data_IF_666847610218
#
_entry.id   IF_666847610218
#
_cell.length_a   1.000
_cell.length_b   1.000
_cell.length_c   1.000
_cell.angle_alpha   90.00
_cell.angle_beta   90.00
_cell.angle_gamma   90.00
#
_symmetry.space_group_name_H-M   'P 1'
#
loop_
_entity.id
_entity.type
_entity.pdbx_description
1 polymer ?
#
# COMPACT_ATOMS: atom_id res chain seq x y z
N UNK A 1 54.97 32.88 26.11
CA UNK A 1 55.26 31.47 27.09
C UNK A 1 53.86 31.79 28.30
N UNK A 2 52.97 31.00 28.37
CA UNK A 2 52.34 29.85 28.43
C UNK A 2 51.93 29.97 29.87
N UNK A 3 50.53 30.32 30.47
CA UNK A 3 49.56 29.21 30.59
C UNK A 3 48.79 28.54 31.88
N UNK A 4 48.05 29.24 32.43
CA UNK A 4 46.94 28.55 33.07
C UNK A 4 46.42 29.74 33.78
N UNK A 5 44.72 29.38 34.09
CA UNK A 5 44.11 27.89 33.76
C UNK A 5 41.93 28.30 33.72
N UNK A 6 41.74 28.15 33.97
CA UNK A 6 39.81 27.74 34.07
C UNK A 6 39.46 28.84 33.80
N UNK A 7 38.16 28.05 32.30
CA UNK A 7 36.52 27.74 32.95
C UNK A 7 36.31 26.77 32.06
N UNK A 8 36.06 26.17 32.47
CA UNK A 8 34.86 24.96 31.66
C UNK A 8 33.58 25.56 31.36
N UNK A 9 33.45 25.58 30.51
CA UNK A 9 31.58 25.99 30.02
C UNK A 9 31.15 24.59 29.04
N UNK A 10 30.78 23.62 29.77
CA UNK A 10 30.18 22.58 28.81
C UNK A 10 28.77 23.55 28.48
N UNK A 11 28.72 23.54 26.60
CA UNK A 11 27.40 24.21 26.28
C UNK A 11 26.70 22.65 26.56
N UNK A 12 25.82 22.32 27.66
CA UNK A 12 24.48 21.73 27.33
C UNK A 12 23.19 21.87 26.91
N UNK A 13 23.41 21.89 25.21
CA UNK A 13 22.27 21.66 24.51
C UNK A 13 20.77 21.12 25.20
N UNK A 14 20.20 21.99 25.65
CA UNK A 14 18.91 21.78 25.96
C UNK A 14 17.95 20.45 24.70
N UNK A 15 18.33 19.60 24.55
CA UNK A 15 17.16 18.74 23.96
C UNK A 15 15.67 19.06 24.40
N UNK A 16 15.19 19.97 24.15
CA UNK A 16 13.99 20.33 24.69
C UNK A 16 12.97 19.22 24.30
N UNK A 17 12.46 18.12 25.18
CA UNK A 17 11.49 17.23 24.96
C UNK A 17 10.42 17.73 24.24
N UNK A 18 10.72 17.09 22.89
CA UNK A 18 8.99 17.40 22.11
C UNK A 18 8.57 16.15 22.83
N UNK A 19 7.21 16.62 23.71
CA UNK A 19 6.51 15.89 24.47
C UNK A 19 5.58 15.22 23.66
N UNK A 20 5.85 13.93 23.83
CA UNK A 20 4.70 12.89 23.39
C UNK A 20 3.23 13.35 23.58
N UNK A 21 2.61 13.80 22.37
CA UNK A 21 1.57 13.95 23.17
C UNK A 21 0.42 12.71 22.80
N UNK A 22 -0.42 12.78 24.09
CA UNK A 22 -1.42 11.51 23.99
C UNK A 22 -2.10 11.21 22.74
N UNK A 23 -1.82 9.68 22.66
CA UNK A 23 -3.17 9.35 21.14
C UNK A 23 -4.08 10.09 21.29
N UNK A 24 -4.67 10.72 20.41
CA UNK A 24 -5.72 11.22 19.71
C UNK A 24 -6.93 9.78 19.67
N UNK A 25 -7.84 10.36 20.22
CA UNK A 25 -9.06 8.97 20.73
C UNK A 25 -9.21 8.25 19.68
N UNK A 26 -9.41 7.02 19.54
CA UNK A 26 -9.74 5.94 18.27
C UNK A 26 -10.93 7.05 17.43
N UNK A 27 -11.44 7.00 16.20
CA UNK A 27 -11.69 7.50 15.25
C UNK A 27 -12.79 8.30 16.02
N UNK A 28 -12.87 9.68 15.78
CA UNK A 28 -14.15 10.28 16.64
C UNK A 28 -15.25 10.56 15.94
N UNK A 29 -15.10 10.44 14.94
CA UNK A 29 -16.79 10.67 13.48
C UNK A 29 -16.93 8.83 13.49
N UNK A 30 -18.88 9.54 13.63
CA UNK A 30 -19.51 8.21 13.40
C UNK A 30 -19.65 7.85 12.13
N UNK A 31 -18.59 8.45 11.43
CA UNK A 31 -18.48 7.72 10.03
C UNK A 31 -17.82 6.01 9.73
N UNK A 32 -16.88 5.97 10.36
CA UNK A 32 -16.01 4.87 10.68
C UNK A 32 -17.04 3.91 11.75
N UNK A 33 -17.81 3.98 12.25
CA UNK A 33 -19.04 2.86 13.44
C UNK A 33 -18.99 2.36 12.10
N UNK A 34 -19.56 0.82 12.64
CA UNK A 34 -19.74 -0.28 12.11
C UNK A 34 -21.39 -0.18 11.56
N UNK A 35 -21.34 -0.23 9.81
CA UNK A 35 -22.87 0.23 8.85
C UNK A 35 -23.68 -0.69 9.54
N UNK A 36 -23.55 -1.79 10.56
CA UNK A 36 -24.57 -2.89 11.00
C UNK A 36 -25.02 -3.66 9.47
N UNK A 37 -26.11 -4.01 9.46
CA UNK A 37 -26.15 -5.43 7.77
C UNK A 37 -25.00 -4.85 6.45
N UNK A 38 -24.41 -5.87 6.39
CA UNK A 38 -23.48 -5.42 4.89
C UNK A 38 -24.39 -6.16 3.81
N UNK A 39 -24.60 -5.45 3.07
CA UNK A 39 -25.15 -5.72 1.73
C UNK A 39 -24.11 -6.87 0.71
N UNK A 40 -24.38 -7.50 -0.17
CA UNK A 40 -23.57 -8.87 -0.41
C UNK A 40 -23.27 -8.26 -2.00
N UNK A 41 -23.63 -7.26 -2.45
CA UNK A 41 -23.14 -6.69 -3.62
C UNK A 41 -21.72 -5.92 -3.36
N UNK A 42 -20.10 -5.94 -4.14
CA UNK A 42 -19.57 -5.59 -4.28
C UNK A 42 -18.98 -4.31 -4.18
N UNK A 43 -18.80 -3.17 -3.72
CA UNK A 43 -18.70 -2.04 -4.54
C UNK A 43 -19.97 -1.00 -3.83
N UNK A 44 -20.93 -1.92 -3.28
CA UNK A 44 -21.77 -0.68 -2.79
C UNK A 44 -21.76 0.38 -1.93
N UNK A 45 -21.85 1.43 -2.63
CA UNK A 45 -22.01 2.43 -1.21
C UNK A 45 -22.65 1.99 0.49
N UNK A 46 -22.34 2.66 1.57
CA UNK A 46 -22.66 2.29 2.41
C UNK A 46 -22.98 3.56 3.26
N UNK A 47 -22.13 4.39 3.09
CA UNK A 47 -22.09 5.81 3.35
C UNK A 47 -21.07 6.52 2.47
N UNK A 48 -21.53 8.01 2.73
CA UNK A 48 -20.02 8.97 2.16
C UNK A 48 -20.69 10.40 2.71
N UNK A 49 -19.41 11.05 2.86
CA UNK A 49 -19.66 12.72 3.18
C UNK A 49 -18.17 13.49 2.45
N UNK A 50 -18.91 14.73 2.63
CA UNK A 50 -17.92 15.48 1.96
C UNK A 50 -16.47 15.32 3.18
N UNK A 51 -15.29 15.41 2.40
CA UNK A 51 -14.23 15.54 3.27
C UNK A 51 -13.10 16.70 2.52
N UNK A 52 -12.06 16.79 3.44
CA UNK A 52 -11.21 17.69 2.70
C UNK A 52 -9.91 17.07 2.56
N UNK A 53 -9.02 17.39 1.39
CA UNK A 53 -7.77 16.58 1.36
C UNK A 53 -6.74 18.00 1.58
N UNK A 54 -5.37 17.72 2.22
CA UNK A 54 -4.59 18.44 2.39
C UNK A 54 -3.64 18.16 1.84
N UNK A 55 -2.40 18.98 1.15
CA UNK A 55 -1.10 18.35 0.78
C UNK A 55 -0.21 18.92 1.96
N UNK A 56 -0.44 19.57 2.88
CA UNK A 56 0.56 19.96 3.85
C UNK A 56 -0.17 19.89 5.22
N UNK A 57 0.90 19.39 6.69
CA UNK A 57 0.35 19.07 7.99
C UNK A 57 -0.44 20.19 8.71
N UNK A 58 0.29 21.38 7.93
CA UNK A 58 -0.34 22.23 8.63
C UNK A 58 -1.81 22.98 7.95
N UNK A 59 -2.44 22.13 7.44
CA UNK A 59 -3.58 22.54 6.61
C UNK A 59 -3.74 23.73 5.83
N UNK A 60 -2.40 24.01 5.49
CA UNK A 60 -3.10 25.60 4.91
C UNK A 60 -3.12 25.28 3.47
N UNK A 61 -2.89 24.06 2.61
CA UNK A 61 -3.06 23.64 1.30
C UNK A 61 -3.61 22.74 0.83
N UNK A 62 -5.41 23.22 0.88
CA UNK A 62 -6.20 22.05 0.14
C UNK A 62 -5.68 21.78 -1.66
N UNK A 63 -5.86 20.50 -1.72
CA UNK A 63 -6.06 19.89 -2.70
C UNK A 63 -7.07 20.55 -3.64
N UNK A 64 -6.50 21.20 -5.17
CA UNK A 64 -7.72 21.37 -6.24
C UNK A 64 -9.23 20.16 -6.72
N UNK A 65 -9.53 19.65 -5.84
CA UNK A 65 -10.38 18.37 -5.61
C UNK A 65 -11.67 18.31 -5.23
N UNK A 66 -13.30 18.32 -5.19
CA UNK A 66 -14.13 17.62 -4.27
C UNK A 66 -13.61 16.51 -4.03
N UNK A 67 -13.65 16.44 -2.72
CA UNK A 67 -13.53 15.35 -2.01
C UNK A 67 -14.71 14.71 -0.69
N UNK A 68 -14.79 13.22 -1.38
CA UNK A 68 -15.98 12.98 -0.92
C UNK A 68 -15.40 11.19 -0.36
N UNK A 69 -15.59 10.73 1.30
CA UNK A 69 -15.14 10.05 2.18
C UNK A 69 -16.21 9.10 2.08
N UNK A 70 -15.94 7.78 1.69
CA UNK A 70 -17.13 6.80 1.19
C UNK A 70 -16.96 6.03 2.23
N UNK A 71 -17.59 4.75 2.13
CA UNK A 71 -17.60 3.63 2.88
C UNK A 71 -18.18 2.53 1.85
N UNK A 72 -17.47 1.11 1.41
CA UNK A 72 -18.12 0.48 0.50
C UNK A 72 -17.68 -0.85 0.96
N UNK A 73 -18.78 -1.63 0.20
CA UNK A 73 -19.19 -3.34 0.35
C UNK A 73 -17.56 -3.44 -0.12
N UNK A 74 -16.67 -4.20 0.37
CA UNK A 74 -15.58 -5.43 -0.41
C UNK A 74 -16.24 -6.67 0.13
N UNK A 75 -14.68 -7.82 0.06
CA UNK A 75 -14.65 -9.00 0.82
C UNK A 75 -13.39 -9.42 1.58
N UNK A 76 -13.58 -10.15 2.04
CA UNK A 76 -12.43 -10.37 3.20
C UNK A 76 -11.98 -11.80 1.77
N UNK A 77 -10.99 -12.45 3.19
CA UNK A 77 -10.13 -13.30 2.65
C UNK A 77 -10.81 -14.82 2.18
N UNK A 78 -12.52 -14.99 2.97
CA UNK A 78 -12.95 -15.89 2.83
C UNK A 78 -14.18 -15.68 1.59
N UNK A 79 -14.43 -14.56 1.33
CA UNK A 79 -15.58 -13.95 0.36
C UNK A 79 -16.38 -13.18 1.47
N UNK A 80 -16.89 -13.18 2.65
CA UNK A 80 -17.43 -12.50 3.04
C UNK A 80 -17.91 -11.29 3.05
N UNK A 81 -18.83 -10.35 2.67
CA UNK A 81 -18.82 -8.98 2.96
C UNK A 81 -18.59 -8.29 3.93
N UNK A 82 -17.43 -7.38 3.63
CA UNK A 82 -16.93 -6.42 4.75
C UNK A 82 -17.27 -5.09 4.43
N UNK A 83 -17.68 -3.69 5.43
CA UNK A 83 -17.25 -2.74 5.12
C UNK A 83 -15.75 -2.14 5.42
N UNK A 84 -15.04 -1.18 4.04
CA UNK A 84 -14.39 -0.65 4.51
C UNK A 84 -14.43 0.96 3.69
N UNK A 85 -13.52 2.03 3.83
CA UNK A 85 -13.59 3.00 4.01
C UNK A 85 -12.57 3.83 2.72
N UNK A 86 -12.93 4.71 1.81
CA UNK A 86 -11.71 5.39 0.98
C UNK A 86 -11.88 6.69 0.95
N UNK A 87 -11.04 7.60 -0.19
CA UNK A 87 -11.52 8.85 -0.47
C UNK A 87 -11.72 8.83 -2.17
N UNK A 88 -13.01 9.38 -2.86
CA UNK A 88 -12.89 9.79 -4.30
C UNK A 88 -12.76 11.22 -4.25
N UNK A 89 -11.83 11.22 -5.12
CA UNK A 89 -10.88 12.84 -5.41
C UNK A 89 -11.87 13.00 -7.08
N UNK A 90 -12.36 14.17 -7.48
CA UNK A 90 -12.99 14.54 -8.59
C UNK A 90 -12.01 16.07 -8.80
N UNK A 91 -11.05 16.10 -9.68
CA UNK A 91 -10.33 17.33 -9.73
C UNK A 91 -11.22 18.53 -10.22
N UNK A 92 -11.38 19.66 -9.51
CA UNK A 92 -12.03 21.06 -10.00
C UNK A 92 -11.60 21.47 -10.95
N UNK A 93 -10.08 21.73 -11.12
CA UNK A 93 -8.90 22.21 -12.29
C UNK A 93 -8.67 21.70 -13.25
N UNK A 94 -8.71 20.80 -13.80
CA UNK A 94 -8.38 19.51 -14.66
C UNK A 94 -7.68 20.11 -15.54
N UNK A 95 -6.49 19.57 -16.25
CA UNK A 95 -5.79 20.25 -17.26
C UNK A 95 -6.41 19.72 -18.55
N UNK A 96 -6.26 18.49 -18.76
CA UNK A 96 -7.29 17.50 -19.72
C UNK A 96 -8.80 17.50 -20.16
N UNK A 97 -9.23 17.80 -21.01
CA UNK A 97 -10.26 17.38 -21.39
C UNK A 97 -11.31 16.62 -20.90
N UNK A 98 -12.88 16.07 -20.47
CA UNK A 98 -13.36 15.25 -20.22
C UNK A 98 -13.70 14.09 -20.47
N UNK A 99 -12.96 14.16 -21.81
CA UNK A 99 -13.16 12.48 -22.35
C UNK A 99 -12.03 11.81 -22.06
N UNK A 100 -10.91 12.69 -21.84
CA UNK A 100 -9.61 11.94 -21.62
C UNK A 100 -9.26 11.78 -20.07
N UNK A 101 -10.26 12.01 -19.14
CA UNK A 101 -10.66 11.81 -17.49
C UNK A 101 -10.53 10.50 -17.61
N UNK A 102 -9.82 9.52 -17.04
CA UNK A 102 -10.29 8.35 -16.36
C UNK A 102 -10.37 8.24 -15.35
N UNK A 103 -10.19 7.00 -14.52
CA UNK A 103 -10.60 7.10 -13.14
C UNK A 103 -9.23 5.91 -12.66
N UNK A 104 -8.81 6.42 -11.51
CA UNK A 104 -7.27 5.53 -11.03
C UNK A 104 -7.76 5.47 -9.88
N UNK A 105 -7.20 4.13 -9.39
CA UNK A 105 -7.57 3.61 -8.12
C UNK A 105 -6.17 4.09 -7.73
N UNK A 106 -5.38 4.13 -6.45
CA UNK A 106 -4.13 4.57 -5.92
C UNK A 106 -3.91 3.87 -4.80
N UNK A 107 -3.66 2.61 -5.05
CA UNK A 107 -3.40 1.21 -3.87
C UNK A 107 -2.24 2.24 -3.07
N UNK A 108 -2.68 2.36 -1.66
CA UNK A 108 -1.99 3.35 -1.17
C UNK A 108 -0.96 2.22 -0.53
N UNK A 109 0.91 2.56 -0.06
CA UNK A 109 1.44 1.79 0.75
C UNK A 109 1.65 1.98 2.23
N UNK A 110 2.62 1.24 2.65
CA UNK A 110 2.11 1.51 4.12
C UNK A 110 1.78 2.03 4.94
N UNK A 111 1.03 2.29 5.59
CA UNK A 111 -0.15 3.58 6.39
C UNK A 111 -0.10 3.27 8.00
N UNK A 112 0.11 1.39 8.41
CA UNK A 112 0.19 1.32 9.84
C UNK A 112 -0.80 0.02 9.50
N UNK A 113 -1.29 -0.07 11.09
CA UNK A 113 -2.46 -1.14 11.20
C UNK A 113 -3.27 -0.47 12.42
N UNK A 114 -2.59 0.44 12.52
CA UNK A 114 -4.06 1.16 13.65
C UNK A 114 -5.12 1.85 12.60
N UNK A 115 -6.53 1.69 13.04
CA UNK A 115 -7.67 2.14 12.65
C UNK A 115 -7.72 4.01 12.20
N UNK A 116 -6.89 4.22 12.68
CA UNK A 116 -6.48 5.95 12.79
C UNK A 116 -5.94 6.03 11.88
N UNK A 117 -4.41 5.34 11.15
CA UNK A 117 -4.06 5.72 9.90
C UNK A 117 -4.40 5.19 9.13
N UNK A 118 -5.74 5.10 8.33
CA UNK A 118 -6.51 5.50 7.27
C UNK A 118 -5.74 6.41 6.66
N UNK A 119 -5.67 6.08 4.88
CA UNK A 119 -5.75 7.72 4.45
C UNK A 119 -6.31 7.95 4.10
N UNK A 120 -7.85 7.75 4.41
CA UNK A 120 -9.38 8.80 4.63
C UNK A 120 -9.06 9.39 5.29
N UNK A 121 -8.89 9.06 6.58
CA UNK A 121 -9.03 10.13 7.78
C UNK A 121 -7.23 11.42 7.82
N UNK A 122 -5.95 10.69 7.54
CA UNK A 122 -4.96 11.22 7.24
C UNK A 122 -4.78 12.16 6.59
N UNK A 123 -5.69 12.08 5.17
CA UNK A 123 -5.45 12.79 4.03
C UNK A 123 -6.57 14.38 4.75
N UNK A 124 -7.45 14.35 5.20
CA UNK A 124 -8.22 15.37 6.00
C UNK A 124 -7.61 16.25 7.15
N UNK A 125 -5.94 15.78 7.30
CA UNK A 125 -5.34 16.25 8.61
C UNK A 125 -4.13 16.74 8.25
N UNK A 126 -3.88 16.04 6.37
CA UNK A 126 -2.64 16.79 6.04
C UNK A 126 -1.52 15.58 5.91
N UNK A 127 -1.91 14.52 6.64
CA UNK A 127 -0.84 14.05 7.10
C UNK A 127 -0.64 12.87 6.04
N UNK A 128 -1.45 12.69 4.87
CA UNK A 128 -0.87 11.66 4.03
C UNK A 128 0.47 11.94 3.40
N UNK A 129 1.09 11.25 3.46
CA UNK A 129 2.58 11.20 3.21
C UNK A 129 2.61 10.97 1.40
N UNK A 130 1.73 9.92 0.99
CA UNK A 130 1.66 9.93 -0.71
C UNK A 130 0.88 11.30 -1.27
N UNK A 131 0.37 12.36 -0.46
CA UNK A 131 -0.43 13.30 -1.17
C UNK A 131 0.35 13.63 -2.57
N UNK A 132 1.19 13.68 -2.48
CA UNK A 132 2.04 14.56 -3.46
C UNK A 132 1.83 13.76 -4.99
N UNK A 133 1.72 12.53 -4.72
CA UNK A 133 1.25 11.39 -6.27
C UNK A 133 -0.48 11.46 -6.32
N UNK A 134 -1.02 11.33 -5.48
CA UNK A 134 -2.33 11.47 -5.75
C UNK A 134 -2.83 13.04 -6.24
N UNK A 135 -2.00 13.95 -5.88
CA UNK A 135 -1.99 15.32 -6.51
C UNK A 135 -1.86 15.29 -7.82
N UNK A 136 -0.28 14.73 -7.87
CA UNK A 136 -0.11 14.29 -9.32
C UNK A 136 -1.24 13.60 -10.17
N UNK A 137 -1.94 13.19 -10.12
CA UNK A 137 -2.97 12.38 -10.46
C UNK A 137 -3.87 13.49 -11.00
N UNK A 138 -4.33 13.99 -10.21
CA UNK A 138 -5.09 15.30 -9.89
C UNK A 138 -5.06 16.13 -10.87
N UNK A 139 -3.65 17.00 -10.64
CA UNK A 139 -3.18 18.01 -11.72
C UNK A 139 -3.14 17.25 -13.32
N UNK A 140 -3.27 15.94 -13.70
CA UNK A 140 -3.44 15.70 -14.88
C UNK A 140 -4.55 15.08 -15.74
N UNK A 141 -5.92 15.54 -14.59
CA UNK A 141 -6.96 15.45 -14.57
C UNK A 141 -7.65 14.00 -14.36
N UNK A 142 -7.05 13.61 -13.85
CA UNK A 142 -7.69 12.15 -13.72
C UNK A 142 -8.90 12.09 -12.35
N UNK A 143 -9.31 11.62 -12.15
CA UNK A 143 -10.49 11.08 -10.97
C UNK A 143 -9.67 9.85 -10.10
N UNK A 144 -9.23 10.41 -8.95
CA UNK A 144 -9.05 9.46 -8.23
C UNK A 144 -9.79 8.45 -6.77
N UNK A 145 -9.56 7.23 -6.59
CA UNK A 145 -10.10 6.74 -5.81
C UNK A 145 -8.68 6.02 -4.98
N UNK A 146 -8.57 6.42 -3.72
CA UNK A 146 -7.76 5.69 -2.72
C UNK A 146 -8.26 5.16 -1.57
N UNK A 147 -8.69 3.96 -1.42
CA UNK A 147 -8.99 2.99 -0.81
C UNK A 147 -8.46 3.11 0.30
N UNK A 148 -8.91 2.69 1.84
CA UNK A 148 -7.91 2.33 2.54
C UNK A 148 -8.56 0.84 2.56
N UNK A 149 -7.45 -0.03 3.56
CA UNK A 149 -7.53 -1.35 3.69
C UNK A 149 -8.49 -1.76 4.48
N UNK A 150 -9.20 -3.13 4.64
CA UNK A 150 -10.23 -3.58 5.84
C UNK A 150 -8.48 -3.60 7.17
N UNK A 151 -9.55 -2.90 8.21
CA UNK A 151 -9.02 -2.71 9.16
C UNK A 151 -8.55 -1.23 9.75
N UNK A 152 -7.90 -0.63 8.14
CA UNK A 152 -7.46 0.59 8.58
C UNK A 152 -9.04 1.57 8.81
N UNK A 153 -9.18 2.51 9.45
CA UNK A 153 -10.43 3.29 9.28
C UNK A 153 -11.39 2.33 10.29
N UNK A 154 -11.94 1.37 9.84
CA UNK A 154 -13.28 0.49 10.47
C UNK A 154 -12.23 -0.17 11.14
N UNK A 155 -13.36 -0.94 12.42
CA UNK A 155 -12.67 -1.64 13.53
C UNK A 155 -12.07 -2.96 12.78
N UNK A 156 -11.31 -3.50 13.69
CA UNK A 156 -10.21 -4.79 13.33
C UNK A 156 -8.55 -4.48 13.01
N UNK A 157 -8.25 -5.71 12.81
CA UNK A 157 -6.79 -5.49 12.68
C UNK A 157 -6.50 -5.53 11.01
N UNK A 158 -5.61 -4.49 10.64
CA UNK A 158 -5.47 -4.68 9.26
C UNK A 158 -4.74 -5.74 8.97
N UNK A 159 -5.39 -6.08 7.82
CA UNK A 159 -4.99 -7.16 6.80
C UNK A 159 -3.94 -7.22 6.03
N UNK A 160 -2.44 -6.29 6.55
CA UNK A 160 -1.17 -6.38 6.06
C UNK A 160 -0.86 -7.44 4.85
N UNK A 161 -0.57 -6.97 3.77
CA UNK A 161 -0.07 -7.84 2.71
C UNK A 161 -1.15 -9.09 2.46
N UNK A 162 -2.09 -9.16 3.39
CA UNK A 162 -3.39 -9.73 2.34
C UNK A 162 -3.65 -9.60 0.97
N UNK A 163 -2.91 -10.77 0.48
CA UNK A 163 -2.97 -10.06 -0.91
C UNK A 163 -4.19 -10.41 -1.63
N UNK A 164 -5.44 -11.29 -1.38
CA UNK A 164 -6.58 -11.36 -1.67
C UNK A 164 -7.55 -9.97 -1.87
N UNK A 165 -7.56 -9.72 0.11
CA UNK A 165 -8.70 -9.12 0.45
C UNK A 165 -8.05 -7.34 -0.15
N UNK A 166 -6.82 -7.20 -0.27
CA UNK A 166 -6.17 -6.08 -0.74
C UNK A 166 -6.47 -6.26 -2.32
N UNK A 167 -6.27 -7.32 -3.30
CA UNK A 167 -6.62 -6.95 -4.86
C UNK A 167 -8.02 -6.48 -4.77
N UNK A 168 -9.11 -6.92 -3.74
CA UNK A 168 -10.32 -7.48 -3.83
C UNK A 168 -11.19 -5.22 -3.43
N UNK A 169 -10.03 -5.05 -2.46
CA UNK A 169 -10.58 -4.15 -2.30
C UNK A 169 -10.42 -2.62 -3.29
N UNK A 170 -9.52 -2.81 -3.85
CA UNK A 170 -8.70 -2.07 -5.21
C UNK A 170 -9.91 -2.41 -6.55
N UNK A 171 -10.04 -3.17 -6.30
CA UNK A 171 -11.45 -3.02 -7.13
C UNK A 171 -12.72 -3.33 -7.27
N UNK A 172 -12.81 -3.26 -6.08
CA UNK A 172 -14.37 -2.71 -5.37
C UNK A 172 -13.88 -1.12 -5.22
N UNK A 173 -13.26 -0.41 -4.75
CA UNK A 173 -13.26 0.89 -5.05
C UNK A 173 -13.65 1.43 -6.10
N UNK A 174 -12.99 1.04 -7.30
CA UNK A 174 -13.56 1.20 -8.80
C UNK A 174 -14.75 1.39 -8.55
N UNK A 175 -15.53 0.04 -8.60
CA UNK A 175 -16.78 0.03 -8.65
C UNK A 175 -17.66 0.75 -7.61
N UNK A 176 -17.22 1.10 -6.54
CA UNK A 176 -17.90 2.12 -5.26
C UNK A 176 -17.46 3.63 -6.18
N UNK A 177 -16.42 4.33 -6.84
CA UNK A 177 -16.58 5.63 -7.25
C UNK A 177 -17.67 5.90 -8.39
N UNK A 178 -17.36 4.51 -9.27
CA UNK A 178 -17.95 4.53 -10.29
C UNK A 178 -19.51 4.50 -10.16
N UNK A 179 -20.20 4.22 -9.30
CA UNK A 179 -21.51 4.04 -8.49
C UNK A 179 -21.66 5.65 -7.89
N UNK A 180 -20.62 6.18 -7.77
CA UNK A 180 -20.62 7.89 -6.86
C UNK A 180 -21.56 8.77 -8.10
N UNK A 181 -22.77 9.16 -7.98
CA UNK A 181 -23.41 9.95 -8.91
C UNK A 181 -23.24 11.73 -8.91
N UNK A 182 -22.24 11.83 -7.74
CA UNK A 182 -21.94 12.96 -8.00
C UNK A 182 -20.54 13.36 -8.05
N UNK A 183 -19.49 12.42 -8.30
CA UNK A 183 -18.46 12.70 -9.03
C UNK A 183 -18.58 12.48 -10.63
N UNK A 184 -17.84 13.32 -11.24
CA UNK A 184 -17.59 13.33 -12.76
C UNK A 184 -17.16 12.09 -13.16
N UNK A 185 -17.57 10.82 -13.14
CA UNK A 185 -16.54 9.54 -12.82
C UNK A 185 -17.83 8.75 -13.67
N UNK A 186 -17.59 8.68 -15.50
CA UNK A 186 -19.13 7.71 -15.41
C UNK A 186 -18.48 6.19 -15.20
N UNK A 187 -20.11 6.20 -15.29
CA UNK A 187 -20.70 4.48 -14.83
C UNK A 187 -19.45 3.20 -15.27
N UNK A 188 -18.91 3.57 -16.26
CA UNK A 188 -18.20 2.49 -17.26
C UNK A 188 -17.20 3.02 -17.85
N UNK A 189 -16.87 3.91 -17.35
CA UNK A 189 -15.48 4.67 -18.16
C UNK A 189 -14.55 3.49 -17.92
N UNK A 190 -13.05 4.67 -18.36
CA UNK A 190 -11.96 3.86 -18.50
C UNK A 190 -11.65 3.92 -17.45
N UNK A 191 -10.48 2.88 -16.53
CA UNK A 191 -9.70 2.90 -15.33
C UNK A 191 -8.91 2.58 -15.08
N UNK A 192 -7.98 2.72 -14.30
CA UNK A 192 -6.75 2.23 -14.06
C UNK A 192 -5.80 1.77 -12.85
N UNK A 193 -4.93 1.17 -12.10
CA UNK A 193 -4.52 0.92 -10.97
C UNK A 193 -2.80 0.97 -10.96
N UNK A 194 -3.01 1.68 -9.70
CA UNK A 194 -1.44 2.20 -9.42
C UNK A 194 -0.57 1.86 -7.68
N UNK A 195 0.43 1.63 -7.72
CA UNK A 195 0.60 1.28 -6.51
C UNK A 195 1.76 0.80 -6.59
N UNK A 196 2.81 1.39 -4.93
CA UNK A 196 3.78 1.33 -5.08
C UNK A 196 3.84 0.49 -3.37
N UNK A 197 5.16 -0.25 -3.06
CA UNK A 197 5.50 -1.16 -1.81
C UNK A 197 4.32 -1.88 -1.78
N UNK A 198 3.69 -1.81 -0.32
CA UNK A 198 2.66 -2.87 0.07
C UNK A 198 1.33 -2.62 -1.14
N UNK A 199 1.09 -1.20 -1.58
CA UNK A 199 0.28 -0.71 -2.44
C UNK A 199 0.56 -1.10 -3.86
N UNK A 200 1.78 -2.21 -4.08
CA UNK A 200 2.49 -2.17 -5.58
C UNK A 200 1.84 -3.58 -5.28
N UNK A 201 1.92 -4.44 -4.39
CA UNK A 201 1.14 -6.14 -4.03
C UNK A 201 -0.47 -5.76 -4.61
N UNK A 202 -0.90 -4.63 -3.49
CA UNK A 202 -2.34 -4.37 -3.45
C UNK A 202 -2.64 -4.44 -5.21
N UNK A 203 -1.86 -3.48 -5.87
CA UNK A 203 -2.12 -3.26 -7.38
C UNK A 203 -2.20 -4.22 -7.62
N UNK A 204 -0.76 -5.44 -8.05
CA UNK A 204 -0.42 -6.61 -8.82
C UNK A 204 -1.61 -7.47 -8.52
N UNK A 205 -2.03 -7.46 -6.89
CA UNK A 205 -3.05 -8.78 -7.12
C UNK A 205 -4.87 -8.48 -7.45
N UNK A 206 -4.95 -6.70 -7.88
CA UNK A 206 -6.03 -6.47 -7.95
C UNK A 206 -5.80 -6.79 -10.14
N UNK A 207 -4.75 -6.48 -10.21
CA UNK A 207 -4.74 -6.51 -11.80
C UNK A 207 -4.69 -8.28 -12.46
N UNK A 208 -4.24 -8.89 -11.47
CA UNK A 208 -4.22 -10.91 -11.50
C UNK A 208 -5.77 -10.88 -11.43
N UNK A 209 -6.37 -10.56 -11.11
CA UNK A 209 -7.58 -10.78 -10.44
C UNK A 209 -8.77 -10.29 -11.25
N UNK A 210 -8.54 -9.28 -11.14
CA UNK A 210 -9.38 -8.31 -12.37
C UNK A 210 -10.33 -9.02 -13.13
N UNK A 211 -9.91 -9.43 -14.13
CA UNK A 211 -10.69 -10.38 -14.79
C UNK A 211 -11.67 -11.28 -14.83
N UNK A 212 -11.26 -11.95 -13.76
CA UNK A 212 -12.38 -13.28 -13.21
C UNK A 212 -13.35 -12.58 -11.80
N UNK A 213 -12.76 -11.45 -11.20
CA UNK A 213 -13.30 -10.81 -9.94
C UNK A 213 -14.14 -9.79 -10.24
N UNK A 214 -13.46 -8.36 -11.54
CA UNK A 214 -14.55 -7.78 -11.76
C UNK A 214 -13.86 -7.45 -13.29
N UNK A 215 -15.03 -8.32 -14.38
CA UNK A 215 -14.76 -8.07 -15.37
C UNK A 215 -15.39 -6.90 -16.49
N UNK A 216 -16.59 -6.52 -15.57
CA UNK A 216 -17.07 -5.52 -16.22
C UNK A 216 -16.52 -4.03 -16.37
N UNK A 217 -15.33 -4.37 -15.18
CA UNK A 217 -14.62 -2.80 -15.07
C UNK A 217 -13.78 -2.63 -16.53
N UNK A 218 -13.72 -1.36 -17.32
CA UNK A 218 -12.28 -1.00 -18.50
C UNK A 218 -11.24 -0.94 -17.68
N UNK A 219 -10.54 -1.76 -17.16
CA UNK A 219 -9.14 -1.58 -16.85
C UNK A 219 -7.86 -1.23 -18.12
N UNK A 220 -7.96 -0.17 -18.24
CA UNK A 220 -6.73 -0.06 -19.26
C UNK A 220 -5.70 -0.35 -18.76
N UNK A 221 -4.94 -0.44 -17.51
CA UNK A 221 -3.74 -1.18 -17.62
C UNK A 221 -3.72 -0.98 -16.21
N UNK A 222 -2.21 -1.29 -15.41
CA UNK A 222 -1.84 -1.14 -14.29
C UNK A 222 -0.10 -0.57 -13.79
N UNK A 223 -0.17 -0.44 -12.96
CA UNK A 223 1.52 0.37 -12.53
C UNK A 223 1.67 -0.92 -10.90
N UNK A 224 2.77 -1.38 -10.94
CA UNK A 224 2.85 -1.75 -9.65
C UNK A 224 3.88 -1.87 -9.58
N UNK A 225 4.49 -0.82 -8.63
CA UNK A 225 6.33 -0.73 -8.01
C UNK A 225 6.68 -1.05 -7.14
N UNK A 226 7.70 -1.43 -6.90
CA UNK A 226 8.50 -2.50 -5.55
C UNK A 226 7.67 -3.55 -4.71
N UNK A 227 6.99 -4.50 -5.77
CA UNK A 227 6.23 -5.34 -5.09
C UNK A 227 6.89 -6.01 -4.58
N UNK A 228 6.67 -6.48 -3.15
CA UNK A 228 7.15 -7.26 -2.04
C UNK A 228 6.18 -9.33 -2.66
N UNK A 229 6.77 -9.49 -3.87
CA UNK A 229 6.29 -10.40 -4.52
C UNK A 229 6.17 -11.78 -3.72
N UNK A 230 7.05 -11.64 -2.95
CA UNK A 230 7.72 -13.05 -2.18
C UNK A 230 7.78 -12.50 -0.82
N UNK A 231 7.35 -12.76 0.39
CA UNK A 231 7.16 -12.71 1.75
C UNK A 231 8.07 -13.10 2.13
N UNK A 232 8.77 -13.99 2.17
CA UNK A 232 9.87 -14.98 2.74
C UNK A 232 10.87 -14.78 2.61
N UNK A 233 11.31 -13.90 0.95
CA UNK A 233 12.66 -13.00 1.04
C UNK A 233 12.41 -11.67 1.30
N UNK A 234 11.14 -10.98 1.21
CA UNK A 234 11.45 -9.95 2.06
C UNK A 234 11.55 -9.77 3.64
N UNK A 235 10.94 -10.89 4.56
CA UNK A 235 10.99 -11.07 6.09
C UNK A 235 12.87 -11.20 6.25
N UNK A 236 13.61 -12.05 5.72
CA UNK A 236 14.61 -11.99 5.99
C UNK A 236 15.54 -10.87 5.58
N UNK A 237 15.17 -9.59 4.93
CA UNK A 237 15.93 -8.85 4.47
C UNK A 237 15.18 -7.54 5.86
N UNK A 238 14.54 -8.13 6.06
CA UNK A 238 13.78 -6.93 7.39
C UNK A 238 14.31 -7.43 8.80
N UNK A 239 14.68 -8.60 8.68
CA UNK A 239 14.70 -8.84 9.89
C UNK A 239 16.26 -8.31 10.66
N UNK A 240 15.74 -7.67 12.17
CA UNK A 240 17.25 -7.20 12.59
C UNK A 240 17.52 -5.72 11.72
N UNK A 241 16.76 -5.45 10.64
CA UNK A 241 17.34 -4.18 10.29
C UNK A 241 16.40 -3.09 10.32
N UNK A 242 16.50 -1.77 9.98
CA UNK A 242 15.76 -0.31 10.23
C UNK A 242 14.34 -0.03 9.95
N UNK A 243 14.01 -1.28 9.09
CA UNK A 243 12.35 -1.52 8.83
C UNK A 243 11.31 -2.88 8.80
N UNK A 244 12.26 -2.86 10.58
CA UNK A 244 11.54 -4.41 10.68
C UNK A 244 10.28 -4.56 11.35
N UNK A 245 9.77 -3.27 11.21
CA UNK A 245 8.06 -2.61 11.94
C UNK A 245 7.60 -3.56 10.39
N UNK A 246 7.43 -3.34 9.10
CA UNK A 246 7.04 -4.29 8.12
C UNK A 246 6.85 -5.57 8.54
N UNK A 247 7.51 -6.48 8.77
CA UNK A 247 7.41 -7.57 9.00
C UNK A 247 6.81 -8.01 10.37
N UNK A 248 6.90 -7.00 11.42
CA UNK A 248 5.85 -7.13 12.42
C UNK A 248 4.36 -6.95 12.02
N UNK A 249 4.08 -6.19 11.10
CA UNK A 249 2.63 -5.61 10.52
C UNK A 249 2.15 -7.11 9.42
N UNK A 250 3.29 -7.78 8.52
CA UNK A 250 2.61 -8.96 7.92
C UNK A 250 2.26 -10.01 8.43
N UNK A 251 2.86 -10.33 10.11
CA UNK A 251 2.87 -11.61 10.89
C UNK A 251 1.40 -11.37 11.20
N UNK A 252 1.46 -10.04 11.95
CA UNK A 252 0.16 -9.44 12.94
C UNK A 252 -1.06 -9.55 11.53
N UNK A 253 -0.69 -9.17 10.79
CA UNK A 253 -2.32 -8.79 9.83
C UNK A 253 -2.47 -9.73 9.22
N UNK A 254 -1.65 -10.91 8.65
CA UNK A 254 -1.91 -12.34 8.18
C UNK A 254 -2.39 -13.09 9.54
N UNK A 255 -1.80 -13.34 10.35
CA UNK A 255 -2.35 -14.14 11.14
C UNK A 255 -3.51 -13.69 12.01
N UNK A 256 -4.15 -12.01 11.94
CA UNK A 256 -5.55 -12.26 12.00
C UNK A 256 -6.46 -12.43 10.46
N UNK A 257 -6.02 -11.84 10.11
CA UNK A 257 -7.04 -12.70 8.31
C UNK A 257 -6.95 -14.39 8.00
N UNK A 258 -6.21 -14.86 8.93
CA UNK A 258 -6.40 -16.35 9.03
C UNK A 258 -6.80 -17.31 10.12
N UNK A 259 -7.12 -16.71 11.17
CA UNK A 259 -7.59 -16.36 12.66
C UNK A 259 -6.32 -17.59 13.14
N UNK A 260 -5.12 -17.11 13.01
CA UNK A 260 -4.03 -17.70 13.72
C UNK A 260 -3.94 -17.17 14.92
N UNK A 261 -3.45 -17.73 16.08
CA UNK A 261 -2.92 -17.18 17.21
C UNK A 261 -2.03 -17.17 17.48
N UNK A 262 -0.88 -15.76 17.20
CA UNK A 262 0.32 -15.63 17.43
C UNK A 262 1.31 -15.66 18.60
N UNK A 263 0.39 -16.25 19.70
CA UNK A 263 0.50 -15.95 21.51
C UNK A 263 1.30 -17.31 21.71
N UNK A 264 1.05 -18.95 20.55
CA UNK A 264 2.00 -19.57 20.53
C UNK A 264 3.42 -19.81 20.13
N UNK A 265 3.29 -18.62 18.97
CA UNK A 265 4.98 -18.21 18.58
C UNK A 265 5.47 -17.71 19.25
N UNK A 266 5.03 -16.31 19.95
CA UNK A 266 5.72 -15.90 20.75
C UNK A 266 5.90 -15.72 22.25
N UNK A 267 7.61 -14.92 22.66
CA UNK A 267 7.72 -14.86 24.01
C UNK A 267 6.82 -13.57 24.39
N UNK A 268 7.23 -13.54 26.01
CA UNK A 268 6.44 -12.14 26.58
C UNK A 268 6.26 -10.45 26.02
N UNK A 269 7.71 -10.73 25.07
CA UNK A 269 8.10 -9.56 24.49
C UNK A 269 7.63 -9.62 22.88
N UNK A 270 7.78 -10.40 22.25
CA UNK A 270 7.22 -11.01 21.02
C UNK A 270 5.30 -9.80 21.27
N UNK A 271 4.96 -10.55 22.56
CA UNK A 271 3.55 -10.36 22.20
C UNK A 271 3.06 -8.96 22.50
N UNK A 272 4.14 -8.29 23.38
CA UNK A 272 4.01 -6.82 23.62
C UNK A 272 4.24 -6.12 22.55
N UNK A 273 5.36 -6.49 21.82
CA UNK A 273 5.74 -6.09 19.98
C UNK A 273 4.14 -5.82 19.72
N UNK A 274 3.65 -6.99 19.38
CA UNK A 274 2.32 -7.50 18.38
C UNK A 274 1.52 -6.26 19.15
N UNK A 275 1.06 -5.76 20.35
CA UNK A 275 -0.26 -5.69 21.11
C UNK A 275 0.04 -3.89 20.39
N UNK A 276 1.60 -3.50 20.81
CA UNK A 276 1.92 -2.08 20.09
C UNK A 276 1.65 -1.82 18.88
N UNK A 277 2.27 -2.94 17.86
CA UNK A 277 2.54 -2.96 16.48
C UNK A 277 1.01 -2.63 16.15
N UNK A 278 0.60 -3.20 15.97
CA UNK A 278 -1.42 -3.31 16.09
C UNK A 278 -1.73 -1.93 15.85
N UNK A 279 -1.44 -0.86 16.52
CA UNK A 279 -2.24 -0.13 17.30
C UNK A 279 -1.34 1.52 16.48
N UNK A 280 -0.48 1.05 16.09
CA UNK A 280 0.57 1.91 15.70
C UNK A 280 0.64 2.36 14.02
N UNK A 281 0.99 4.22 13.95
CA UNK A 281 1.15 4.21 12.29
C UNK A 281 2.37 4.03 11.85
N UNK A 282 2.64 4.34 10.68
CA UNK A 282 4.00 3.78 10.10
C UNK A 282 4.94 4.20 10.71
N UNK A 283 5.00 6.10 10.79
CA UNK A 283 6.35 6.54 11.19
C UNK A 283 6.38 6.27 12.88
N UNK A 284 5.77 5.72 13.54
CA UNK A 284 5.41 5.48 14.95
C UNK A 284 5.71 4.22 15.24
N UNK A 285 6.01 3.28 14.27
CA UNK A 285 6.69 1.75 14.27
C UNK A 285 8.07 1.74 13.79
N UNK A 286 8.00 2.63 12.90
CA UNK A 286 9.46 2.27 12.39
C UNK A 286 10.67 3.02 13.05
N UNK A 287 10.07 3.94 13.75
CA UNK A 287 10.96 4.65 14.68
C UNK A 287 10.62 3.84 16.23
N UNK A 288 10.16 3.20 16.82
CA UNK A 288 9.73 2.44 18.04
C UNK A 288 10.66 0.52 17.43
N UNK A 289 10.95 0.30 16.74
CA UNK A 289 10.89 -1.18 16.73
C UNK A 289 12.17 -1.48 15.36
N UNK A 290 12.77 -0.36 14.78
CA UNK A 290 14.01 -0.24 14.19
C UNK A 290 15.15 -0.90 14.66
N UNK A 291 15.66 -2.18 13.86
CA UNK A 291 16.75 -2.83 14.35
C UNK A 291 16.37 -3.97 15.22
N UNK A 292 15.08 -4.27 15.58
CA UNK A 292 14.51 -5.43 16.39
C UNK A 292 14.91 -6.42 15.58
N UNK A 293 15.48 -7.42 16.32
CA UNK A 293 15.75 -9.23 15.83
C UNK A 293 14.82 -10.22 16.23
N UNK A 294 13.82 -10.45 15.23
CA UNK A 294 12.43 -11.15 15.45
C UNK A 294 13.06 -12.28 16.46
N UNK A 295 14.05 -13.00 16.36
CA UNK A 295 14.61 -14.04 17.20
C UNK A 295 14.70 -13.61 18.92
N UNK A 296 14.44 -12.43 19.11
CA UNK A 296 14.52 -11.47 20.45
C UNK A 296 12.90 -12.13 21.03
N UNK A 297 11.69 -12.22 20.17
CA UNK A 297 10.48 -11.95 20.36
C UNK A 297 9.92 -13.48 20.32
N UNK A 298 10.55 -14.17 19.39
CA UNK A 298 9.92 -15.16 19.36
C UNK A 298 10.14 -16.09 20.69
N UNK A 299 9.19 -16.95 20.75
CA UNK A 299 9.11 -18.60 22.27
C UNK A 299 10.22 -19.23 22.03
N UNK A 300 10.55 -19.94 21.06
CA UNK A 300 11.98 -20.74 20.81
C UNK A 300 13.08 -19.88 20.53
N UNK A 301 13.07 -18.84 20.29
CA UNK A 301 14.54 -17.61 20.09
C UNK A 301 14.72 -17.65 18.42
N UNK A 302 14.01 -18.70 17.72
CA UNK A 302 14.22 -18.82 15.89
C UNK A 302 14.14 -17.49 15.61
N UNK A 303 14.46 -16.64 14.30
CA UNK A 303 14.23 -15.62 13.62
C UNK A 303 12.40 -16.27 12.79
N UNK A 304 12.30 -15.00 12.71
CA UNK A 304 10.70 -15.51 12.32
C UNK A 304 10.99 -15.97 10.75
N UNK A 305 11.56 -15.76 10.12
CA UNK A 305 12.42 -16.00 8.84
C UNK A 305 12.45 -17.59 8.74
N UNK A 306 12.83 -18.26 10.32
CA UNK A 306 12.88 -19.79 9.96
C UNK A 306 11.67 -20.19 10.25
N UNK A 307 10.61 -19.61 10.94
CA UNK A 307 8.97 -19.74 11.19
C UNK A 307 8.17 -19.81 10.21
N UNK A 308 8.46 -18.98 8.97
CA UNK A 308 7.96 -19.04 8.27
C UNK A 308 8.03 -20.22 7.27
N UNK A 309 9.65 -20.49 6.81
CA UNK A 309 10.38 -21.63 5.89
C UNK A 309 10.14 -22.96 6.41
N UNK A 310 10.45 -23.12 7.91
CA UNK A 310 10.28 -24.29 8.25
C UNK A 310 8.70 -24.74 8.91
N UNK A 311 8.04 -23.52 9.32
CA UNK A 311 6.49 -23.63 10.53
C UNK A 311 5.45 -23.23 9.76
N UNK A 312 4.52 -23.07 10.64
CA UNK A 312 2.85 -23.18 10.18
C UNK A 312 2.64 -21.65 9.69
N UNK A 313 3.79 -20.37 9.96
CA UNK A 313 3.36 -19.50 9.25
C UNK A 313 4.12 -19.44 7.65
N UNK A 314 4.56 -20.64 6.88
CA UNK A 314 4.78 -20.56 6.02
C UNK A 314 3.69 -20.70 5.14
N UNK A 315 2.57 -21.53 5.12
CA UNK A 315 1.14 -21.87 4.72
C UNK A 315 0.64 -20.54 4.67
N UNK A 316 1.08 -19.40 5.33
CA UNK A 316 -0.03 -18.08 5.05
C UNK A 316 0.72 -17.07 4.53
N UNK A 317 1.98 -17.16 4.65
CA UNK A 317 3.10 -16.25 3.97
C UNK A 317 2.94 -16.84 2.53
N UNK A 318 3.05 -18.13 1.86
CA UNK A 318 3.22 -18.59 0.62
C UNK A 318 2.04 -18.41 -0.13
N UNK A 319 0.41 -18.19 0.42
CA UNK A 319 -0.88 -17.79 0.03
C UNK A 319 -0.96 -16.71 -0.72
N UNK A 320 0.46 -15.82 -0.33
CA UNK A 320 0.73 -14.60 -0.74
C UNK A 320 1.38 -14.25 -1.64
N UNK A 321 1.83 -14.67 -2.43
CA UNK A 321 2.62 -15.52 -3.51
C UNK A 321 2.23 -14.94 -4.68
N UNK A 322 2.55 -13.73 -5.52
CA UNK A 322 1.92 -13.37 -6.89
C UNK A 322 2.74 -13.58 -7.74
N UNK A 323 1.75 -13.99 -8.90
CA UNK A 323 2.18 -14.76 -10.18
C UNK A 323 1.99 -16.55 -10.15
N UNK A 324 1.33 -16.83 -9.09
CA UNK A 324 1.73 -18.57 -9.69
C UNK A 324 -0.69 -18.76 -9.69
N UNK A 325 0.13 -19.28 -11.27
CA UNK A 325 -1.20 -19.54 -11.85
C UNK A 325 -2.15 -18.39 -12.10
N UNK A 326 -1.99 -16.86 -11.48
CA UNK A 326 -2.75 -15.91 -12.19
C UNK A 326 -1.67 -14.62 -12.82
N UNK A 327 -1.81 -14.12 -13.51
CA UNK A 327 -1.19 -12.93 -13.74
C UNK A 327 -2.23 -11.85 -14.82
N UNK A 328 -1.61 -11.01 -14.69
CA UNK A 328 -2.58 -9.77 -15.53
C UNK A 328 -3.02 -9.62 -16.91
N UNK A 329 -4.34 -9.56 -17.22
CA UNK A 329 -4.53 -9.44 -18.66
C UNK A 329 -5.06 -8.61 -19.37
N UNK A 330 -4.01 -7.67 -18.48
CA UNK A 330 -4.14 -5.99 -19.49
C UNK A 330 -2.56 -5.79 -18.78
N UNK A 331 -2.41 -4.83 -20.09
CA UNK A 331 -0.84 -3.83 -20.02
C UNK A 331 -0.63 -3.69 -18.39
N UNK A 332 0.36 -4.06 -17.91
CA UNK A 332 0.76 -4.02 -16.81
C UNK A 332 2.57 -3.35 -16.93
N UNK A 333 3.08 -2.66 -16.05
CA UNK A 333 4.20 -1.70 -15.63
C UNK A 333 4.72 -2.29 -14.51
N UNK A 334 5.63 -3.22 -14.22
CA UNK A 334 6.30 -3.12 -12.72
C UNK A 334 7.58 -1.84 -13.04
N UNK A 335 7.98 -1.56 -11.81
CA UNK A 335 8.69 -0.45 -11.70
C UNK A 335 9.30 -1.22 -10.29
N UNK A 336 11.07 -1.20 -10.63
CA UNK A 336 11.23 -1.82 -8.98
C UNK A 336 12.68 -1.41 -9.32
N UNK A 337 13.50 -1.06 -8.14
CA UNK A 337 14.74 -0.33 -8.03
C UNK A 337 15.89 -1.59 -7.64
N UNK A 338 16.95 -1.41 -8.33
CA UNK A 338 17.76 -2.56 -7.86
C UNK A 338 18.75 -2.15 -6.53
N UNK A 339 18.65 -1.04 -6.23
CA UNK A 339 19.52 -0.38 -4.91
C UNK A 339 18.08 -0.77 -3.44
N UNK A 340 16.80 -0.85 -3.81
CA UNK A 340 15.67 -1.10 -3.07
C UNK A 340 16.39 -1.56 -1.74
N UNK A 341 16.17 -1.28 -0.56
CA UNK A 341 16.62 -1.41 0.97
C UNK A 341 15.81 -1.92 1.84
N UNK A 342 14.42 -1.96 1.18
CA UNK A 342 12.79 -2.67 1.78
C UNK A 342 12.30 -3.83 1.38
N UNK A 343 12.34 -4.04 -0.02
CA UNK A 343 11.89 -4.92 -1.23
C UNK A 343 12.66 -5.33 -1.80
N UNK A 344 13.63 -6.59 -1.82
CA UNK A 344 14.46 -7.19 -2.78
C UNK A 344 14.08 -7.03 -4.17
N UNK A 345 15.39 -6.28 -5.30
CA UNK A 345 15.09 -6.65 -6.24
C UNK A 345 14.25 -7.81 -6.79
N UNK A 346 15.06 -8.93 -6.50
CA UNK A 346 14.39 -10.40 -7.15
C UNK A 346 12.93 -10.92 -6.85
N UNK A 347 12.57 -10.24 -5.98
CA UNK A 347 10.71 -10.66 -5.68
C UNK A 347 10.21 -9.75 -7.11
N UNK A 348 10.53 -8.48 -6.99
CA UNK A 348 9.94 -7.79 -8.55
C UNK A 348 10.09 -8.40 -9.98
N UNK A 349 11.57 -8.89 -10.02
CA UNK A 349 12.09 -9.50 -11.20
C UNK A 349 12.01 -10.63 -11.47
N UNK A 350 11.51 -11.53 -10.17
CA UNK A 350 10.83 -13.03 -10.45
C UNK A 350 9.40 -12.62 -10.28
N UNK A 351 8.50 -11.65 -9.99
CA UNK A 351 6.93 -11.86 -10.85
C UNK A 351 7.09 -11.53 -12.28
N UNK A 352 7.35 -10.28 -12.76
CA UNK A 352 7.56 -9.95 -13.73
C UNK A 352 8.22 -11.33 -14.99
N UNK A 353 8.83 -12.13 -14.46
CA UNK A 353 8.92 -13.49 -15.03
C UNK A 353 8.23 -14.28 -14.98
N UNK A 354 7.63 -14.62 -13.76
CA UNK A 354 6.27 -15.40 -13.93
C UNK A 354 4.99 -14.86 -14.40
N UNK A 355 4.48 -13.69 -14.59
CA UNK A 355 3.70 -13.01 -15.23
C UNK A 355 3.68 -13.23 -16.95
N UNK A 356 5.12 -12.95 -17.23
CA UNK A 356 5.21 -13.17 -18.98
C UNK A 356 5.72 -14.49 -19.54
N UNK A 357 5.73 -15.97 -18.51
CA UNK A 357 5.83 -17.06 -18.83
C UNK A 357 4.22 -17.26 -18.89
N UNK A 358 3.26 -16.73 -18.59
CA UNK A 358 1.91 -16.97 -18.92
C UNK A 358 1.14 -16.47 -19.84
N UNK A 359 1.80 -15.74 -19.92
CA UNK A 359 1.66 -14.87 -21.65
C UNK A 359 1.26 -13.42 -20.79
N UNK A 360 1.42 -13.09 -19.83
CA UNK A 360 0.80 -11.46 -19.56
C UNK A 360 2.21 -10.39 -20.48
N UNK A 361 0.90 -9.35 -20.92
CA UNK A 361 1.63 -7.92 -21.26
C UNK A 361 2.77 -7.41 -20.38
N UNK A 362 3.70 -7.53 -19.80
CA UNK A 362 4.76 -6.54 -18.90
C UNK A 362 5.59 -5.91 -19.20
N UNK A 363 5.88 -4.57 -18.84
CA UNK A 363 7.11 -3.68 -19.01
C UNK A 363 7.74 -3.56 -17.89
N UNK A 364 8.95 -4.41 -17.57
CA UNK A 364 9.32 -4.49 -16.45
C UNK A 364 10.61 -3.35 -16.31
N UNK A 365 10.62 -2.59 -15.35
CA UNK A 365 11.51 -0.59 -15.92
C UNK A 365 12.26 -0.91 -14.51
N UNK A 366 13.17 -1.60 -14.36
CA UNK A 366 14.59 -1.31 -13.24
C UNK A 366 15.32 -0.40 -13.56
N UNK A 367 15.16 0.29 -11.87
CA UNK A 367 15.65 1.66 -11.66
C UNK A 367 17.14 1.71 -11.02
N UNK A 368 17.93 2.36 -10.65
CA UNK A 368 18.86 2.87 -10.11
C UNK A 368 18.96 3.56 -8.96
N UNK A 369 17.37 4.36 -8.78
CA UNK A 369 17.40 5.10 -7.50
C UNK A 369 17.55 4.46 -6.13
N UNK A 370 18.49 5.32 -5.67
CA UNK A 370 19.16 4.58 -4.42
C UNK A 370 17.77 4.41 -2.79
N UNK A 371 17.81 3.44 -1.90
CA UNK A 371 16.46 3.17 -1.43
C UNK A 371 15.05 3.16 -1.84
N UNK A 372 14.33 2.07 -1.17
CA UNK A 372 13.34 2.31 -1.51
C UNK A 372 11.98 3.72 -2.03
N UNK A 373 12.76 4.45 -0.92
CA UNK A 373 11.83 5.77 -0.89
C UNK A 373 12.45 6.85 -1.81
N UNK A 374 13.51 6.86 -2.41
CA UNK A 374 13.76 7.70 -3.49
C UNK A 374 13.94 6.72 -4.72
N UNK A 375 12.91 5.55 -4.62
CA UNK A 375 12.88 5.00 -6.06
C UNK A 375 11.33 4.81 -6.09
N UNK A 376 10.90 5.16 -5.30
CA UNK A 376 9.50 5.99 -5.39
C UNK A 376 8.85 6.96 -6.28
N UNK A 377 9.90 7.81 -5.02
CA UNK A 377 9.70 8.84 -5.92
C UNK A 377 10.11 9.28 -7.51
N UNK A 378 11.30 8.58 -7.91
CA UNK A 378 11.36 8.49 -9.40
C UNK A 378 10.85 7.89 -10.21
N UNK A 379 9.89 6.73 -9.35
CA UNK A 379 8.96 6.17 -10.14
C UNK A 379 7.61 6.72 -10.95
N UNK A 380 7.57 7.71 -10.23
CA UNK A 380 6.25 8.35 -10.41
C UNK A 380 6.11 8.83 -11.90
N UNK A 381 7.22 9.39 -12.07
CA UNK A 381 7.15 10.02 -14.34
C UNK A 381 6.78 8.56 -14.80
N UNK A 382 7.53 7.58 -14.76
CA UNK A 382 7.28 6.82 -15.36
C UNK A 382 5.74 5.78 -15.34
N UNK A 383 5.80 5.93 -14.15
CA UNK A 383 3.80 5.44 -13.66
C UNK A 383 3.15 6.24 -14.85
N UNK A 384 3.38 7.58 -14.37
CA UNK A 384 2.13 8.82 -15.12
C UNK A 384 2.63 8.62 -16.82
N UNK A 385 3.31 8.10 -17.35
CA UNK A 385 3.44 8.16 -18.33
C UNK A 385 2.73 7.16 -19.29
N UNK A 386 2.84 5.86 -18.22
CA UNK A 386 2.52 4.72 -18.78
C UNK A 386 0.66 4.73 -18.85
N UNK A 387 0.52 5.44 -17.50
CA UNK A 387 -1.23 5.37 -17.05
C UNK A 387 -1.56 6.43 -18.27
N UNK A 388 -1.26 7.40 -18.58
CA UNK A 388 -1.11 8.44 -19.76
C UNK A 388 -1.39 7.44 -20.89
N UNK A 389 -0.12 7.08 -21.82
CA UNK A 389 -0.55 6.01 -22.71
C UNK A 389 -1.61 4.91 -22.90
N UNK A 390 -1.78 4.39 -21.52
CA UNK A 390 -3.07 3.39 -21.43
C UNK A 390 -4.07 4.25 -21.74
N UNK A 391 -4.56 5.13 -21.28
CA UNK A 391 -6.08 6.14 -21.22
C UNK A 391 -5.73 6.55 -22.70
N UNK A 392 -4.88 6.87 -23.67
CA UNK A 392 -4.82 7.36 -24.72
C UNK A 392 -4.95 6.00 -25.69
N UNK A 393 -5.17 4.89 -25.64
CA UNK A 393 -5.26 3.87 -25.97
C UNK A 393 -3.53 3.52 -27.03
N UNK A 394 -2.93 3.91 -26.50
CA UNK A 394 -1.41 4.19 -27.04
C UNK A 394 -1.16 2.58 -26.90
N UNK A 395 -0.25 1.95 -27.61
CA UNK A 395 0.31 0.81 -27.71
C UNK A 395 1.18 0.58 -26.57
N UNK A 396 1.36 -0.60 -25.49
CA UNK A 396 2.99 -1.16 -24.79
C UNK A 396 3.61 -1.58 -25.71
N UNK A 397 4.75 -1.06 -25.72
CA UNK A 397 6.08 -1.93 -25.93
C UNK A 397 6.08 -3.03 -24.77
N UNK A 398 5.43 -4.00 -24.59
CA UNK A 398 6.22 -5.02 -23.75
C UNK A 398 8.15 -5.39 -23.79
N UNK A 399 8.26 -5.64 -22.87
CA UNK A 399 10.42 -5.42 -22.99
C UNK A 399 10.71 -6.91 -22.01
N UNK A 400 9.78 -7.15 -21.18
CA UNK A 400 10.36 -8.10 -19.99
C UNK A 400 11.07 -8.89 -20.73
N UNK A 401 10.53 -9.85 -21.51
CA UNK A 401 11.18 -11.12 -21.82
C UNK A 401 12.66 -10.66 -22.28
N UNK A 402 12.63 -9.71 -23.33
CA UNK A 402 13.86 -9.01 -23.56
C UNK A 402 15.04 -8.42 -22.85
N UNK A 403 14.85 -8.12 -21.92
CA UNK A 403 15.31 -7.73 -20.62
C UNK A 403 16.04 -9.03 -20.08
N UNK A 404 15.01 -10.00 -19.75
CA UNK A 404 15.38 -11.31 -18.94
C UNK A 404 16.20 -12.04 -20.37
N UNK A 405 16.41 -12.08 -21.11
CA UNK A 405 17.30 -12.67 -21.91
C UNK A 405 18.89 -11.67 -21.69
N UNK A 406 19.03 -10.40 -21.49
CA UNK A 406 19.94 -10.08 -21.74
C UNK A 406 20.70 -10.04 -20.28
N UNK A 407 20.23 -10.73 -19.38
CA UNK A 407 20.61 -11.27 -17.52
C UNK A 407 21.35 -12.58 -17.62
N UNK A 408 20.90 -12.93 -19.22
CA UNK A 408 21.35 -15.01 -19.10
C UNK A 408 22.51 -14.78 -19.54
N UNK A 409 22.88 -13.64 -20.72
CA UNK A 409 24.09 -13.58 -21.52
C UNK A 409 25.42 -13.31 -20.90
N UNK A 410 25.17 -12.97 -19.91
CA UNK A 410 26.05 -12.62 -19.00
C UNK A 410 26.68 -13.72 -17.85
N UNK A 411 26.59 -14.49 -17.81
CA UNK A 411 26.08 -15.52 -16.72
C UNK A 411 27.10 -17.26 -17.35
#
# INVERSE_FOLDING_TARGET
MTQTGVIGQTVRLALSAVGARPLEPKTTSDFYTDPGTIPDEPGTILRSERAKFFIDPFRLVQAPARVERIMFVSRDRTGEPIAVTGTVLTPTRPRSKRADRGLVAFAVGTQGMGSQCAPSLQMAVGREYESVFISGLLARGYNVVVPDYQGLGMPGVHTYMSRKVQGQVVLDSLRAAQQFDHADIPRSGPVAITGYSQGGAAAASAAEMWHDYAPELDVKGAVAGAVPADLELTAWLLDGGPYFGFLGYAIAGLASDYGLDLDEFLNEKGRAVIARITEQCLFESLRAFAFTKSSTLTADGRPLGKLIAEGPLGALVSDQRLGVDAWPRTDTMLIHSRFDDVVPFEAGRALAERWVRQGARVRFSPGVAPTHAAAALTSYSAAFAFLNGRFAGKPMRANTARYLSTLTEDS
#
